data_IF_950919862197
#
_entry.id   IF_950919862197
#
_cell.length_a   1.000
_cell.length_b   1.000
_cell.length_c   1.000
_cell.angle_alpha   90.00
_cell.angle_beta   90.00
_cell.angle_gamma   90.00
#
_symmetry.space_group_name_H-M   'P 1'
#
loop_
_entity.id
_entity.type
_entity.pdbx_description
1 polymer ?
#
# COMPACT_ATOMS: atom_id res chain seq x y z
N UNK A 1 51.92 -12.98 -6.51
CA UNK A 1 51.21 -13.88 -5.59
C UNK A 1 50.82 -15.52 -5.92
N UNK A 2 51.78 -16.53 -5.07
CA UNK A 2 51.09 -17.53 -5.82
C UNK A 2 49.82 -18.04 -5.70
N UNK A 3 49.10 -18.90 -6.32
CA UNK A 3 47.81 -18.34 -7.00
C UNK A 3 47.16 -19.89 -5.52
N UNK A 4 46.59 -19.36 -4.64
CA UNK A 4 46.07 -20.57 -3.71
C UNK A 4 44.49 -20.84 -3.80
N UNK A 5 43.78 -21.68 -3.11
CA UNK A 5 42.41 -22.07 -3.33
C UNK A 5 42.05 -21.34 -3.46
N UNK A 6 42.14 -20.83 -1.88
CA UNK A 6 42.08 -19.34 -0.96
C UNK A 6 41.79 -17.83 -1.66
N UNK A 7 42.88 -17.82 -2.47
CA UNK A 7 42.77 -16.79 -3.40
C UNK A 7 41.92 -16.95 -4.75
N UNK A 8 41.33 -17.80 -5.02
CA UNK A 8 40.56 -18.63 -6.23
C UNK A 8 39.20 -18.60 -5.30
N UNK A 9 38.29 -18.85 -4.42
CA UNK A 9 37.84 -18.63 -3.97
C UNK A 9 37.47 -17.58 -3.76
N UNK A 10 38.04 -16.53 -3.01
CA UNK A 10 38.07 -14.84 -2.90
C UNK A 10 37.67 -14.61 -3.97
N UNK A 11 38.53 -14.34 -5.17
CA UNK A 11 38.34 -14.10 -6.40
C UNK A 11 36.78 -14.42 -7.19
N UNK A 12 35.82 -15.82 -6.62
CA UNK A 12 34.84 -16.07 -7.10
C UNK A 12 33.75 -15.88 -6.30
N UNK A 13 33.89 -15.48 -5.16
CA UNK A 13 33.14 -14.67 -4.15
C UNK A 13 32.93 -13.35 -4.28
N UNK A 14 33.57 -12.24 -4.89
CA UNK A 14 33.84 -11.14 -5.01
C UNK A 14 33.18 -11.03 -6.67
N UNK A 15 33.23 -11.55 -7.38
CA UNK A 15 32.67 -11.28 -8.94
C UNK A 15 31.56 -12.01 -8.65
N UNK A 16 30.86 -12.48 -7.61
CA UNK A 16 29.47 -13.21 -7.47
C UNK A 16 28.34 -12.48 -6.97
N UNK A 17 29.26 -11.37 -5.17
CA UNK A 17 28.97 -10.07 -4.92
C UNK A 17 28.47 -9.40 -5.87
N UNK A 18 29.50 -8.83 -6.58
CA UNK A 18 29.82 -7.79 -7.54
C UNK A 18 28.40 -7.89 -8.54
N UNK A 19 28.10 -9.26 -9.21
CA UNK A 19 27.28 -9.17 -10.05
C UNK A 19 25.56 -9.24 -8.86
N UNK A 20 25.74 -9.60 -7.85
CA UNK A 20 24.01 -9.94 -7.36
C UNK A 20 23.73 -8.16 -7.05
N UNK A 21 25.06 -7.44 -6.28
CA UNK A 21 24.39 -6.38 -6.37
C UNK A 21 24.19 -4.92 -7.53
N UNK A 22 24.84 -5.10 -8.22
CA UNK A 22 24.53 -4.34 -9.72
C UNK A 22 23.54 -4.72 -10.49
N UNK A 23 22.87 -6.23 -10.12
CA UNK A 23 21.89 -6.92 -10.71
C UNK A 23 20.58 -5.91 -9.73
N UNK A 24 20.78 -6.22 -8.43
CA UNK A 24 19.88 -5.54 -7.47
C UNK A 24 19.54 -4.02 -7.54
N UNK A 25 20.75 -3.31 -7.51
CA UNK A 25 21.14 -2.10 -7.33
C UNK A 25 19.98 -0.93 -9.07
N UNK A 26 20.58 -2.39 -10.08
CA UNK A 26 19.86 -1.90 -11.12
C UNK A 26 18.40 -1.87 -11.65
N UNK A 27 18.15 -2.93 -11.15
CA UNK A 27 16.40 -3.62 -10.75
C UNK A 27 15.89 -2.21 -9.37
N UNK A 28 16.31 -1.68 -9.06
CA UNK A 28 15.45 -0.52 -7.71
C UNK A 28 15.97 0.17 -8.43
N UNK A 29 16.88 0.76 -9.63
CA UNK A 29 16.67 2.18 -10.33
C UNK A 29 15.71 2.22 -11.31
N UNK A 30 15.52 1.34 -11.91
CA UNK A 30 14.92 0.62 -13.11
C UNK A 30 13.52 0.94 -12.85
N UNK A 31 13.28 0.21 -11.91
CA UNK A 31 12.24 0.42 -10.97
C UNK A 31 11.30 1.84 -10.90
N UNK A 32 12.38 2.92 -9.95
CA UNK A 32 11.98 3.91 -10.10
C UNK A 32 11.96 4.98 -10.94
N UNK A 33 12.45 4.78 -12.10
CA UNK A 33 12.56 5.42 -13.16
C UNK A 33 11.10 5.57 -13.95
N UNK A 34 10.18 4.60 -14.03
CA UNK A 34 8.76 4.19 -14.26
C UNK A 34 8.03 5.05 -13.60
N UNK A 35 8.20 5.94 -12.54
CA UNK A 35 6.94 6.25 -11.90
C UNK A 35 7.55 7.80 -11.57
N UNK A 36 6.81 8.47 -12.00
CA UNK A 36 6.97 9.88 -11.88
C UNK A 36 6.66 10.73 -10.63
N UNK A 37 6.18 10.21 -9.61
CA UNK A 37 5.54 10.25 -8.40
C UNK A 37 5.75 9.66 -7.28
N UNK A 38 6.61 8.76 -6.51
CA UNK A 38 7.06 7.79 -5.84
C UNK A 38 6.96 9.18 -4.47
N UNK A 39 5.56 9.24 -4.12
CA UNK A 39 5.57 9.27 -2.83
C UNK A 39 5.68 8.58 -1.76
N UNK A 40 7.09 8.50 -0.94
CA UNK A 40 8.12 7.37 -0.22
C UNK A 40 6.67 7.14 1.26
N UNK A 41 6.38 6.06 0.73
CA UNK A 41 5.13 5.05 1.32
C UNK A 41 5.86 4.75 2.82
N UNK A 42 6.40 5.79 3.52
CA UNK A 42 6.94 5.65 4.84
C UNK A 42 6.68 4.69 5.54
N UNK A 43 6.83 2.87 5.85
CA UNK A 43 6.83 1.85 6.58
C UNK A 43 7.59 2.03 7.44
N UNK A 44 7.10 3.47 8.69
CA UNK A 44 8.26 3.72 9.96
C UNK A 44 7.77 4.27 10.59
N UNK A 45 7.76 4.10 11.83
CA UNK A 45 7.74 4.86 12.96
C UNK A 45 6.01 4.89 13.47
N UNK A 46 6.17 4.44 14.78
CA UNK A 46 4.77 4.39 15.51
C UNK A 46 3.62 5.50 15.51
N UNK A 47 4.88 6.59 15.87
CA UNK A 47 4.18 8.07 15.63
C UNK A 47 3.78 8.29 14.51
N UNK A 48 3.67 7.83 13.20
CA UNK A 48 3.21 8.22 11.91
C UNK A 48 1.61 6.62 11.80
N UNK A 49 1.54 6.19 12.70
CA UNK A 49 -0.01 5.12 13.02
C UNK A 49 -0.98 5.32 12.64
N UNK A 50 -0.84 6.91 13.03
CA UNK A 50 -2.17 7.31 12.87
C UNK A 50 -3.01 8.05 11.74
N UNK A 51 -1.73 7.63 10.47
CA UNK A 51 -2.42 8.41 9.58
C UNK A 51 -1.95 7.55 8.46
N UNK A 52 -3.00 7.76 7.00
CA UNK A 52 -3.08 6.61 5.99
C UNK A 52 -2.20 7.32 5.12
N UNK A 53 -1.97 6.52 3.96
CA UNK A 53 -1.15 6.20 2.80
C UNK A 53 -0.54 8.00 1.96
N UNK A 54 -2.08 8.10 2.54
CA UNK A 54 -2.06 9.99 2.20
C UNK A 54 -1.49 10.95 2.77
N UNK A 55 -0.89 10.40 4.05
CA UNK A 55 -0.80 11.23 5.29
C UNK A 55 -2.07 11.85 5.75
N UNK A 56 -3.36 11.36 5.79
CA UNK A 56 -4.27 11.82 6.32
C UNK A 56 -4.73 11.04 8.13
N UNK A 57 -5.01 12.02 8.78
CA UNK A 57 -5.05 11.53 9.87
C UNK A 57 -6.47 10.53 9.84
N UNK A 58 -6.30 9.35 11.10
CA UNK A 58 -7.59 8.16 10.92
C UNK A 58 -8.51 8.91 11.52
N UNK A 59 -8.11 9.99 12.72
CA UNK A 59 -9.60 10.66 13.85
C UNK A 59 -10.52 11.31 12.39
N UNK A 60 -9.66 11.92 11.30
CA UNK A 60 -10.74 12.23 10.08
C UNK A 60 -11.35 11.64 9.71
N UNK A 61 -10.74 10.90 8.88
CA UNK A 61 -11.69 9.73 8.47
C UNK A 61 -12.71 8.95 8.46
N UNK A 62 -12.36 8.90 10.48
CA UNK A 62 -13.61 8.06 11.07
C UNK A 62 -15.24 8.83 11.06
N UNK A 63 -14.55 10.50 11.58
CA UNK A 63 -15.39 11.48 11.24
C UNK A 63 -15.94 12.15 9.83
N UNK A 64 -15.48 11.50 9.21
CA UNK A 64 -15.65 12.08 7.63
C UNK A 64 -16.66 10.72 7.03
N UNK A 65 -16.66 9.21 7.45
CA UNK A 65 -17.36 8.15 6.76
C UNK A 65 -19.09 7.96 7.65
N UNK A 66 -19.15 9.27 8.49
CA UNK A 66 -20.01 8.62 9.09
C UNK A 66 -20.82 10.39 9.29
N UNK A 67 -20.30 11.16 8.14
CA UNK A 67 -20.84 12.41 7.88
C UNK A 67 -21.43 12.32 6.22
N UNK A 68 -20.68 11.40 5.56
CA UNK A 68 -20.99 10.84 3.77
C UNK A 68 -22.14 10.27 4.06
N UNK A 69 -22.76 10.80 2.69
CA UNK A 69 -24.32 10.19 2.63
C UNK A 69 -24.14 9.23 1.26
N UNK A 70 -24.57 8.09 0.67
CA UNK A 70 -24.43 7.60 -0.10
C UNK A 70 -25.69 7.37 -0.79
N UNK A 71 -26.51 7.16 -2.13
CA UNK A 71 -28.02 6.86 -2.63
C UNK A 71 -28.15 5.76 -3.04
N UNK A 72 -29.05 5.02 -2.33
CA UNK A 72 -29.43 3.37 -1.96
C UNK A 72 -30.13 3.16 -3.73
N UNK A 73 -29.08 2.64 -4.66
CA UNK A 73 -29.44 2.07 -5.90
C UNK A 73 -31.03 1.56 -5.96
N UNK A 74 -31.47 0.90 -4.82
CA UNK A 74 -32.61 0.34 -4.82
C UNK A 74 -33.95 1.14 -4.54
N UNK A 75 -33.67 2.13 -3.46
CA UNK A 75 -34.70 3.06 -3.38
C UNK A 75 -34.70 4.28 -3.75
N UNK A 76 -33.68 5.21 -4.08
CA UNK A 76 -32.85 6.40 -4.39
C UNK A 76 -32.89 7.22 -2.81
N UNK A 77 -33.37 6.62 -1.92
CA UNK A 77 -32.96 7.48 -0.29
C UNK A 77 -31.26 7.81 -0.46
N UNK A 78 -30.98 9.07 -0.15
CA UNK A 78 -29.22 9.02 0.39
C UNK A 78 -29.61 8.60 1.79
N UNK A 79 -28.79 7.67 1.68
CA UNK A 79 -28.22 6.71 3.48
C UNK A 79 -27.01 7.34 4.22
N UNK A 80 -26.77 7.82 5.22
CA UNK A 80 -25.44 7.52 6.17
C UNK A 80 -24.51 6.42 5.52
N UNK A 81 -23.35 6.36 5.72
CA UNK A 81 -22.18 5.44 5.34
C UNK A 81 -22.61 4.18 6.32
N UNK A 82 -22.33 4.84 7.56
CA UNK A 82 -22.57 4.35 8.75
C UNK A 82 -23.97 3.36 8.87
N UNK A 83 -24.92 3.85 8.32
CA UNK A 83 -26.40 3.18 8.32
C UNK A 83 -26.38 2.46 7.30
N UNK A 84 -25.54 2.50 6.24
CA UNK A 84 -26.08 1.81 4.76
C UNK A 84 -25.85 0.18 4.85
N UNK A 85 -25.29 -0.59 5.92
CA UNK A 85 -25.39 -1.66 5.66
C UNK A 85 -26.80 -2.50 6.58
N UNK A 86 -26.87 -1.43 7.73
CA UNK A 86 -28.53 -1.93 8.22
C UNK A 86 -29.68 -1.65 7.04
N UNK A 87 -29.53 -0.50 6.06
CA UNK A 87 -30.51 -0.03 5.44
C UNK A 87 -30.65 -1.00 4.23
N UNK A 88 -29.69 -1.35 3.51
CA UNK A 88 -29.69 -2.80 2.74
C UNK A 88 -30.48 -3.39 2.94
N UNK A 89 -30.26 -4.05 4.23
CA UNK A 89 -30.74 -5.52 4.62
C UNK A 89 -32.58 -5.20 4.79
N UNK A 90 -33.23 -4.13 5.33
CA UNK A 90 -34.49 -3.47 5.41
C UNK A 90 -34.94 -3.20 4.02
N UNK A 91 -33.92 -2.52 3.10
CA UNK A 91 -34.66 -2.14 1.77
C UNK A 91 -34.98 -3.32 0.93
N UNK A 92 -33.86 -4.64 0.56
CA UNK A 92 -34.14 -5.44 -0.36
C UNK A 92 -35.17 -6.80 0.70
N UNK A 93 -35.19 -6.39 2.09
CA UNK A 93 -36.85 -7.38 2.53
C UNK A 93 -37.73 -6.84 1.96
N UNK A 94 -38.11 -5.28 2.00
CA UNK A 94 -39.17 -4.60 1.19
C UNK A 94 -39.42 -4.65 0.11
N UNK A 95 -38.38 -5.21 -0.89
CA UNK A 95 -38.44 -5.08 -2.36
C UNK A 95 -39.09 -6.45 -2.77
N UNK A 96 -38.93 -7.73 -1.25
CA UNK A 96 -39.52 -8.81 -2.19
C UNK A 96 -40.70 -9.23 -1.91
N UNK A 97 -41.43 -8.53 -1.22
CA UNK A 97 -42.71 -8.49 -1.53
C UNK A 97 -43.66 -7.71 -2.14
#
# INVERSE_FOLDING_TARGET
MPVTVESLAQALFDDLMTNIVRQVSLSALSYNSGQPCTQSIGFADTALASKDIYGQEKVKLKTSEASRYFECGNCGRKIAGSRFAQHINKCLERDRR
#
